data_IF_873966821210
#
_entry.id   IF_873966821210
#
_cell.length_a   1.000
_cell.length_b   1.000
_cell.length_c   1.000
_cell.angle_alpha   90.00
_cell.angle_beta   90.00
_cell.angle_gamma   90.00
#
_symmetry.space_group_name_H-M   'P 1'
#
loop_
_entity.id
_entity.type
_entity.pdbx_description
1 polymer ?
#
# COMPACT_ATOMS: atom_id res chain seq x y z
N UNK A 1 3.30 21.78 44.16
CA UNK A 1 4.25 22.93 43.72
C UNK A 1 3.75 22.97 41.99
N UNK A 2 3.53 24.15 41.29
CA UNK A 2 3.27 24.87 40.30
C UNK A 2 3.77 23.78 38.92
N UNK A 3 2.87 23.50 37.56
CA UNK A 3 3.94 22.45 36.61
C UNK A 3 3.71 23.60 35.86
N UNK A 4 3.23 25.01 35.47
CA UNK A 4 3.81 26.25 34.77
C UNK A 4 4.55 27.30 35.16
N UNK A 5 5.80 27.24 34.54
CA UNK A 5 6.41 28.57 34.22
C UNK A 5 5.52 29.93 34.27
N UNK A 6 5.86 30.42 34.88
CA UNK A 6 4.97 31.97 34.30
C UNK A 6 5.64 32.54 33.13
N UNK A 7 5.03 32.66 32.12
CA UNK A 7 4.75 33.58 31.02
C UNK A 7 5.31 34.45 31.34
N UNK A 8 6.61 34.86 31.09
CA UNK A 8 7.72 36.09 30.73
C UNK A 8 6.59 37.04 29.92
N UNK A 9 6.34 38.18 29.86
CA UNK A 9 5.60 38.68 29.05
C UNK A 9 6.64 39.73 27.67
N UNK A 10 6.82 39.42 26.65
CA UNK A 10 7.87 39.35 25.44
C UNK A 10 7.94 40.83 25.63
N UNK A 11 8.92 41.59 26.56
CA UNK A 11 8.86 43.11 26.40
C UNK A 11 9.50 43.08 25.14
N UNK A 12 8.71 43.82 23.65
CA UNK A 12 8.67 44.34 22.24
C UNK A 12 9.42 45.96 22.68
N UNK A 13 11.05 45.65 23.33
CA UNK A 13 11.98 46.84 23.16
C UNK A 13 11.99 47.34 21.78
N UNK A 14 11.12 48.05 21.31
CA UNK A 14 11.12 49.41 20.44
C UNK A 14 11.95 50.04 20.17
N UNK A 15 13.01 49.44 19.34
CA UNK A 15 14.44 50.62 19.04
C UNK A 15 13.82 50.75 17.33
N UNK A 16 13.25 51.69 17.30
CA UNK A 16 13.47 52.70 15.81
C UNK A 16 11.70 53.41 15.73
N UNK A 17 12.06 54.73 15.77
CA UNK A 17 10.86 55.88 15.45
C UNK A 17 10.37 55.60 14.24
N UNK A 18 10.20 54.58 13.29
CA UNK A 18 9.40 54.66 12.26
C UNK A 18 9.49 52.95 12.24
N UNK A 19 8.85 51.65 13.54
CA UNK A 19 8.66 50.73 13.04
C UNK A 19 7.27 50.74 12.65
N UNK A 20 7.17 49.58 11.46
CA UNK A 20 6.04 49.64 11.20
C UNK A 20 5.50 48.70 11.51
N UNK A 21 3.94 49.04 12.52
CA UNK A 21 3.72 48.00 13.09
C UNK A 21 2.21 46.86 12.57
N UNK A 22 2.86 46.10 11.68
CA UNK A 22 1.75 45.49 10.88
C UNK A 22 0.16 45.73 11.74
N UNK A 23 -0.56 46.29 11.40
CA UNK A 23 -1.78 46.17 12.20
C UNK A 23 -2.73 44.46 12.08
N UNK A 24 -2.16 43.59 10.93
CA UNK A 24 -2.32 42.24 11.03
C UNK A 24 -2.31 41.27 12.28
N UNK A 25 -3.23 40.91 12.54
CA UNK A 25 -2.79 39.58 13.70
C UNK A 25 -2.45 38.47 12.57
N UNK A 26 -1.41 37.46 13.29
CA UNK A 26 -1.12 36.38 12.85
C UNK A 26 -2.27 35.54 12.72
N UNK A 27 -2.81 34.93 11.87
CA UNK A 27 -4.11 33.79 11.51
C UNK A 27 -3.48 32.50 11.36
N UNK A 28 -3.79 31.47 12.23
CA UNK A 28 -2.88 29.97 11.99
C UNK A 28 -4.07 29.60 11.14
N UNK A 29 -3.76 29.18 9.74
CA UNK A 29 -4.46 28.91 8.07
C UNK A 29 -4.26 27.10 8.38
N UNK A 30 -4.76 26.54 8.58
CA UNK A 30 -4.60 25.02 8.19
C UNK A 30 -4.17 25.21 6.81
N UNK A 31 -3.36 24.67 6.29
CA UNK A 31 -3.06 23.82 4.88
C UNK A 31 -3.01 22.27 5.04
N UNK A 32 -3.62 21.39 3.55
CA UNK A 32 -3.42 20.13 3.54
C UNK A 32 -2.11 20.14 3.18
N UNK A 33 -0.97 19.27 3.67
CA UNK A 33 0.54 19.35 3.23
C UNK A 33 0.41 19.20 1.65
N UNK A 34 1.22 19.05 1.05
CA UNK A 34 0.95 18.71 -0.60
C UNK A 34 0.88 16.97 -0.77
N UNK A 35 2.20 16.23 0.12
CA UNK A 35 2.31 14.75 0.34
C UNK A 35 0.88 14.23 0.40
N UNK A 36 -0.12 14.48 1.46
CA UNK A 36 -1.06 14.35 2.46
C UNK A 36 -2.39 14.19 0.91
N UNK A 37 -2.04 15.80 0.25
CA UNK A 37 -3.34 16.08 -0.84
C UNK A 37 -2.70 14.92 -2.22
N UNK A 38 -1.93 14.59 -2.44
CA UNK A 38 -1.62 13.71 -3.11
C UNK A 38 -1.21 12.29 -2.98
N UNK A 39 -1.86 11.76 -1.78
CA UNK A 39 -1.36 10.35 -1.42
C UNK A 39 -2.73 10.52 -1.97
N UNK A 40 -2.93 8.98 -2.70
CA UNK A 40 -4.45 7.97 -3.06
C UNK A 40 -5.21 7.62 -1.81
N UNK A 41 -4.35 7.19 -0.48
CA UNK A 41 -5.30 6.76 0.82
C UNK A 41 -5.12 8.06 1.58
N UNK A 42 -4.65 9.14 1.77
CA UNK A 42 -4.64 10.41 2.34
C UNK A 42 -3.59 9.94 3.83
N UNK A 43 -3.10 9.20 3.65
CA UNK A 43 -2.64 9.23 5.12
C UNK A 43 -1.82 10.44 5.54
N UNK A 44 -1.97 10.67 6.78
CA UNK A 44 -1.25 11.61 7.56
C UNK A 44 0.47 12.09 7.43
N UNK A 45 1.27 11.91 6.05
CA UNK A 45 2.52 11.70 6.34
C UNK A 45 3.18 12.74 6.96
N UNK A 46 2.80 14.11 7.07
CA UNK A 46 4.02 15.00 7.97
C UNK A 46 3.63 14.85 9.27
N UNK A 47 2.35 13.89 10.04
CA UNK A 47 2.12 13.68 11.25
C UNK A 47 3.56 12.87 11.47
N UNK A 48 3.13 11.69 10.87
CA UNK A 48 3.83 10.22 11.22
C UNK A 48 5.54 10.71 11.47
N UNK A 49 5.62 11.41 10.00
CA UNK A 49 7.68 11.97 9.81
C UNK A 49 8.11 12.91 11.20
N UNK A 50 7.02 13.82 11.81
CA UNK A 50 7.01 14.40 12.43
C UNK A 50 7.64 13.94 13.68
N UNK A 51 6.79 13.04 14.13
CA UNK A 51 6.58 12.20 15.10
C UNK A 51 8.37 10.98 15.18
N UNK A 52 8.77 10.86 14.02
CA UNK A 52 9.60 10.60 14.54
C UNK A 52 11.29 11.19 14.24
N UNK A 53 10.74 12.59 13.51
CA UNK A 53 12.16 14.06 13.80
C UNK A 53 12.13 14.24 14.76
N UNK A 54 10.95 14.01 15.59
CA UNK A 54 11.34 15.13 16.92
C UNK A 54 10.62 14.42 18.43
N UNK A 55 11.30 12.72 17.98
CA UNK A 55 11.01 11.79 18.99
C UNK A 55 11.87 12.18 20.52
N UNK A 56 13.12 12.00 20.40
CA UNK A 56 13.79 13.11 21.73
C UNK A 56 13.47 14.14 22.31
N UNK A 57 13.18 15.34 21.06
CA UNK A 57 12.51 16.42 21.41
C UNK A 57 11.04 16.61 22.57
N UNK A 58 10.39 15.31 22.32
CA UNK A 58 9.13 15.04 22.70
C UNK A 58 9.05 14.08 23.73
N UNK A 59 10.57 13.24 24.24
CA UNK A 59 10.78 12.66 25.38
C UNK A 59 10.39 11.08 24.62
N UNK A 60 10.43 10.36 23.60
CA UNK A 60 10.22 9.47 22.60
C UNK A 60 11.38 8.90 22.53
N UNK A 61 11.79 7.63 22.89
CA UNK A 61 12.51 6.78 21.92
C UNK A 61 11.96 6.47 20.76
N UNK A 62 13.11 5.99 19.67
CA UNK A 62 12.52 5.93 18.70
C UNK A 62 11.59 4.75 18.32
N UNK A 63 11.80 3.68 19.49
CA UNK A 63 10.47 2.39 18.63
C UNK A 63 9.25 2.98 19.28
N UNK A 64 9.30 3.64 20.36
CA UNK A 64 7.95 4.41 20.47
C UNK A 64 7.54 5.03 19.51
N UNK A 65 8.11 5.75 18.54
CA UNK A 65 8.38 7.02 17.61
C UNK A 65 7.90 6.16 16.23
N UNK A 66 8.41 5.18 16.16
CA UNK A 66 7.82 3.68 15.13
C UNK A 66 6.85 3.33 15.10
N UNK A 67 6.21 2.97 16.42
CA UNK A 67 4.97 2.41 16.59
C UNK A 67 3.92 3.36 16.60
N UNK A 68 3.97 4.55 16.94
CA UNK A 68 3.17 5.69 16.81
C UNK A 68 2.92 6.07 15.15
N UNK A 69 4.12 5.96 14.92
CA UNK A 69 3.93 6.17 13.19
C UNK A 69 3.31 4.69 12.58
N UNK A 70 3.53 4.31 12.68
CA UNK A 70 2.46 2.51 11.95
C UNK A 70 1.39 2.79 12.66
N UNK A 71 0.68 2.96 13.78
CA UNK A 71 -0.41 3.39 14.07
C UNK A 71 -1.08 4.30 12.87
N UNK A 72 -0.26 5.37 13.11
CA UNK A 72 -1.01 6.28 12.11
C UNK A 72 -0.88 6.27 10.56
N UNK A 73 -0.10 4.80 9.85
CA UNK A 73 -0.37 5.06 8.64
C UNK A 73 -1.14 3.70 8.53
N UNK A 74 -1.06 3.06 9.52
CA UNK A 74 -2.41 1.90 9.30
C UNK A 74 -3.85 1.74 9.61
N UNK A 75 -3.79 3.25 10.36
CA UNK A 75 -5.22 3.68 10.48
C UNK A 75 -6.14 3.67 8.82
N UNK A 76 -5.44 4.14 8.08
CA UNK A 76 -5.64 4.12 6.39
C UNK A 76 -5.38 2.57 5.78
N UNK A 77 -3.89 2.67 5.31
CA UNK A 77 -3.12 1.55 4.68
C UNK A 77 -2.70 0.41 5.24
N UNK A 78 -3.32 -0.67 6.04
CA UNK A 78 -2.87 -2.40 5.90
C UNK A 78 -1.92 -2.59 5.33
N UNK A 79 -1.50 -1.85 4.11
CA UNK A 79 0.02 -2.55 3.50
C UNK A 79 1.48 -1.94 3.39
N UNK A 80 1.41 -1.22 4.84
CA UNK A 80 2.59 -0.20 4.53
C UNK A 80 3.72 -1.00 4.25
N UNK A 81 4.50 -2.27 4.25
CA UNK A 81 5.66 -2.78 4.24
C UNK A 81 5.18 -3.13 2.33
N UNK A 82 4.65 -3.18 1.66
CA UNK A 82 4.09 -3.44 0.53
C UNK A 82 3.98 -2.14 -0.22
N UNK A 83 3.39 -1.46 0.28
CA UNK A 83 3.19 0.38 -0.62
C UNK A 83 4.90 0.95 -0.52
N UNK A 84 5.69 0.82 0.44
CA UNK A 84 6.92 1.19 1.06
C UNK A 84 7.85 0.53 -0.16
N UNK A 85 6.98 -0.60 -1.14
CA UNK A 85 8.40 -0.70 -1.76
C UNK A 85 8.03 -0.94 -3.52
N UNK A 86 6.38 -0.77 -3.62
CA UNK A 86 6.04 -0.78 -4.86
C UNK A 86 4.77 0.26 -5.04
N UNK A 87 4.46 1.40 -4.48
CA UNK A 87 3.82 3.10 -4.83
C UNK A 87 5.01 3.28 -5.65
N UNK A 88 4.06 4.24 -6.29
CA UNK A 88 4.80 5.31 -7.39
C UNK A 88 4.81 6.72 -7.06
N UNK A 89 4.49 6.96 -5.30
CA UNK A 89 5.37 7.70 -4.29
C UNK A 89 4.87 8.84 -4.54
N UNK A 90 3.60 9.18 -5.31
CA UNK A 90 3.15 10.81 -6.23
C UNK A 90 3.12 11.98 -4.66
N UNK A 91 2.94 11.13 -3.34
CA UNK A 91 3.29 12.53 -2.40
C UNK A 91 4.89 12.64 -2.61
N UNK A 92 5.96 12.06 -3.08
CA UNK A 92 7.43 12.72 -3.07
C UNK A 92 7.47 13.58 -4.32
N UNK A 93 6.38 13.04 -5.16
CA UNK A 93 6.53 13.98 -6.44
C UNK A 93 5.64 15.57 -6.42
N UNK A 94 4.92 15.52 -5.31
CA UNK A 94 4.52 17.07 -4.81
C UNK A 94 5.35 17.42 -3.67
N UNK A 95 6.08 17.41 -2.81
CA UNK A 95 6.94 17.41 -2.18
C UNK A 95 7.42 18.51 -2.20
N UNK A 96 6.60 19.87 -1.55
CA UNK A 96 7.40 21.50 -1.25
C UNK A 96 8.89 21.19 -0.95
N UNK A 97 9.68 20.47 -0.02
CA UNK A 97 10.96 19.69 0.18
C UNK A 97 11.97 19.92 -1.26
N UNK A 98 11.21 19.98 -2.57
CA UNK A 98 11.62 19.64 -3.64
C UNK A 98 12.43 21.14 -4.00
N UNK A 99 11.69 22.28 -3.99
CA UNK A 99 11.96 23.29 -3.99
C UNK A 99 13.59 23.76 -2.95
N UNK A 100 14.20 23.22 -2.08
CA UNK A 100 15.02 23.25 -1.25
C UNK A 100 16.17 22.25 -1.28
N UNK A 101 16.37 21.57 -1.01
CA UNK A 101 17.11 20.16 -0.95
C UNK A 101 16.72 18.55 -1.97
N UNK A 102 15.34 18.72 -2.19
CA UNK A 102 14.58 17.25 -2.56
C UNK A 102 13.49 17.04 -1.35
N UNK A 103 13.03 15.84 -1.91
CA UNK A 103 11.68 15.33 -1.38
C UNK A 103 12.25 14.33 -0.40
N UNK A 104 11.57 14.44 0.70
CA UNK A 104 11.62 13.81 1.74
C UNK A 104 11.50 12.26 0.99
N UNK A 105 12.09 11.21 1.84
CA UNK A 105 12.55 9.84 1.38
C UNK A 105 10.80 9.09 2.03
N UNK A 106 9.90 9.87 1.61
CA UNK A 106 8.84 9.21 2.33
C UNK A 106 8.23 7.76 2.56
N UNK A 107 8.64 7.12 1.03
CA UNK A 107 8.26 5.58 0.40
C UNK A 107 9.33 4.68 1.39
N UNK A 108 10.25 5.00 1.34
CA UNK A 108 11.31 4.41 2.34
C UNK A 108 11.63 4.59 3.66
N UNK A 109 10.79 5.81 4.57
CA UNK A 109 10.85 5.31 5.87
C UNK A 109 9.31 4.74 5.60
N UNK A 110 8.30 4.95 5.17
CA UNK A 110 7.01 3.74 5.07
C UNK A 110 7.50 2.44 4.67
N UNK A 111 8.45 2.05 3.70
CA UNK A 111 9.04 0.84 4.07
C UNK A 111 9.83 0.43 5.48
N UNK A 112 10.77 1.20 5.98
CA UNK A 112 10.98 0.75 7.15
C UNK A 112 10.22 0.68 8.07
N UNK A 113 9.11 1.46 8.14
CA UNK A 113 8.09 1.45 9.55
C UNK A 113 7.45 -0.45 9.15
N UNK A 114 7.08 -0.65 7.99
CA UNK A 114 6.51 -1.38 7.67
C UNK A 114 7.55 -2.66 8.23
N UNK A 115 8.31 -2.83 7.22
CA UNK A 115 9.75 -3.96 8.16
C UNK A 115 9.49 -3.99 9.48
N UNK A 116 9.91 -2.84 10.11
CA UNK A 116 9.94 -2.60 11.33
C UNK A 116 8.67 -3.82 12.46
N UNK A 117 7.66 -3.13 11.95
CA UNK A 117 6.17 -3.67 12.29
C UNK A 117 6.23 -4.61 11.90
N UNK A 118 6.65 -5.57 11.23
CA UNK A 118 6.71 -6.78 10.58
C UNK A 118 7.71 -7.61 11.70
N UNK A 119 9.02 -7.13 12.35
CA UNK A 119 10.07 -7.42 12.94
C UNK A 119 9.51 -7.84 14.42
N UNK A 120 9.04 -6.56 14.91
CA UNK A 120 8.42 -6.28 16.46
C UNK A 120 7.00 -7.20 16.78
N UNK A 121 6.74 -8.10 15.72
CA UNK A 121 5.26 -9.00 15.97
C UNK A 121 3.89 -7.75 15.94
N UNK A 122 3.88 -6.91 15.61
CA UNK A 122 2.88 -5.74 15.66
C UNK A 122 1.47 -6.10 15.03
N UNK A 123 0.82 -5.84 15.88
CA UNK A 123 -0.96 -6.24 15.64
C UNK A 123 -1.75 -5.37 15.28
N UNK A 124 -2.33 -5.35 14.16
CA UNK A 124 -3.35 -4.08 14.51
C UNK A 124 -4.75 -4.80 15.61
N UNK A 125 -4.78 -3.17 15.89
CA UNK A 125 -6.34 -2.43 17.08
C UNK A 125 -7.29 -2.88 16.47
N UNK A 126 -8.63 -3.17 16.82
CA UNK A 126 -9.83 -2.99 16.06
C UNK A 126 -9.99 -1.75 16.81
N UNK A 127 -11.02 -0.95 16.33
CA UNK A 127 -11.73 0.09 16.49
C UNK A 127 -13.46 -0.21 17.91
N UNK A 128 -13.81 -1.12 17.49
CA UNK A 128 -14.41 -1.51 18.35
C UNK A 128 -14.12 -3.25 18.92
N UNK A 129 -14.91 -3.29 20.31
CA UNK A 129 -15.17 -4.97 21.25
C UNK A 129 -16.63 -5.45 20.54
N UNK A 130 -17.38 -4.01 19.96
CA UNK A 130 -19.05 -4.77 19.98
C UNK A 130 -18.79 -5.43 18.71
N UNK A 131 -19.31 -6.21 18.28
CA UNK A 131 -19.27 -7.29 16.96
C UNK A 131 -21.04 -6.90 16.31
N UNK A 132 -20.54 -6.67 15.25
CA UNK A 132 -21.87 -6.62 14.19
C UNK A 132 -22.51 -7.78 14.06
N UNK A 133 -23.55 -8.09 13.41
CA UNK A 133 -24.69 -8.90 13.84
C UNK A 133 -24.54 -9.52 12.14
N UNK A 134 -24.15 -8.82 11.40
CA UNK A 134 -23.95 -9.04 10.35
C UNK A 134 -22.82 -9.35 9.42
N UNK A 135 -22.83 -10.76 8.69
CA UNK A 135 -21.20 -11.22 8.10
C UNK A 135 -21.30 -10.45 6.91
N UNK A 136 -20.36 -10.16 6.03
CA UNK A 136 -19.50 -9.65 5.37
C UNK A 136 -18.76 -10.79 4.35
N UNK A 137 -18.92 -10.91 2.88
CA UNK A 137 -18.09 -11.51 2.05
C UNK A 137 -17.96 -10.20 1.39
N UNK A 138 -16.25 -11.10 1.06
CA UNK A 138 -15.25 -10.44 0.23
C UNK A 138 -15.01 -11.33 -1.03
N UNK A 139 -15.41 -11.06 -2.32
CA UNK A 139 -14.45 -11.76 -3.28
C UNK A 139 -13.71 -11.06 -3.97
N UNK A 140 -12.34 -11.56 -3.74
CA UNK A 140 -10.86 -11.55 -4.02
C UNK A 140 -9.78 -11.22 -3.47
N UNK A 141 -8.73 -11.85 -2.70
CA UNK A 141 -8.20 -11.12 -1.67
C UNK A 141 -7.06 -10.38 -2.10
N UNK A 142 -7.15 -9.65 -3.45
CA UNK A 142 -5.97 -8.72 -3.64
C UNK A 142 -6.59 -7.37 -3.27
N UNK A 143 -5.40 -6.35 -3.24
CA UNK A 143 -5.27 -5.57 -2.08
C UNK A 143 -6.52 -4.84 -1.48
N UNK A 144 -7.38 -4.19 -3.04
CA UNK A 144 -8.79 -3.83 -2.32
C UNK A 144 -9.65 -4.76 -0.94
N UNK A 145 -9.33 -6.39 -1.87
CA UNK A 145 -10.26 -7.10 -0.81
C UNK A 145 -9.32 -7.19 0.65
N UNK A 146 -8.44 -6.98 1.13
CA UNK A 146 -7.77 -7.00 2.13
C UNK A 146 -7.94 -6.02 2.80
N UNK A 147 -7.49 -4.75 1.97
CA UNK A 147 -8.32 -3.38 2.72
C UNK A 147 -9.72 -3.23 3.51
N UNK A 148 -10.48 -3.78 2.53
CA UNK A 148 -12.07 -3.95 2.62
C UNK A 148 -12.38 -4.83 4.36
N UNK A 149 -11.43 -5.93 4.08
CA UNK A 149 -11.80 -6.98 5.07
C UNK A 149 -11.05 -6.40 6.29
N UNK A 150 -9.91 -5.54 6.56
CA UNK A 150 -9.08 -4.96 7.44
C UNK A 150 -10.03 -3.80 8.17
N UNK A 151 -11.15 -3.17 7.32
CA UNK A 151 -11.21 -2.15 8.05
C UNK A 151 -12.67 -2.74 8.25
N UNK A 152 -13.59 -2.86 7.88
CA UNK A 152 -14.39 -4.25 8.12
C UNK A 152 -14.35 -5.28 9.27
N UNK A 153 -13.25 -5.70 9.54
CA UNK A 153 -12.95 -6.36 11.16
C UNK A 153 -12.83 -5.54 11.82
N UNK A 154 -12.11 -4.38 11.64
CA UNK A 154 -11.36 -3.36 12.65
C UNK A 154 -12.98 -2.70 13.46
N UNK A 155 -13.82 -2.55 12.70
CA UNK A 155 -14.84 -2.13 13.01
C UNK A 155 -16.28 -3.19 13.44
N UNK A 156 -15.79 -4.57 13.55
CA UNK A 156 -16.39 -5.47 14.79
C UNK A 156 -17.15 -6.33 13.69
N UNK A 157 -17.21 -6.53 12.49
CA UNK A 157 -17.66 -7.43 11.28
C UNK A 157 -17.15 -8.56 10.82
N UNK A 158 -17.98 -9.43 11.28
CA UNK A 158 -17.35 -11.27 10.64
C UNK A 158 -17.11 -10.97 9.90
N UNK A 159 -16.19 -11.31 8.35
CA UNK A 159 -15.75 -10.97 7.61
C UNK A 159 -14.98 -12.25 6.44
N UNK A 160 -15.68 -12.95 5.71
CA UNK A 160 -14.97 -14.17 4.70
C UNK A 160 -14.65 -13.68 3.62
N UNK A 161 -13.28 -13.57 3.23
CA UNK A 161 -12.46 -13.77 1.80
C UNK A 161 -12.42 -14.69 1.10
N UNK A 162 -13.12 -14.84 0.02
CA UNK A 162 -13.04 -15.74 -0.95
C UNK A 162 -12.36 -15.26 -2.15
N UNK A 163 -11.41 -16.54 -2.14
CA UNK A 163 -10.00 -16.51 -3.26
C UNK A 163 -10.21 -17.20 -4.39
N UNK A 164 -9.98 -17.19 -6.06
CA UNK A 164 -9.71 -18.23 -6.78
C UNK A 164 -8.47 -19.06 -6.56
N UNK A 165 -7.44 -18.78 -6.15
CA UNK A 165 -5.80 -19.19 -6.68
C UNK A 165 -5.49 -19.85 -5.02
N UNK A 166 -4.71 -20.50 -4.90
CA UNK A 166 -3.91 -21.11 -3.49
C UNK A 166 -3.65 -20.31 -2.67
N UNK A 167 -3.19 -18.89 -3.02
CA UNK A 167 -2.65 -17.85 -2.30
C UNK A 167 -3.12 -16.82 -2.04
N UNK A 168 -3.28 -16.13 -1.26
CA UNK A 168 -3.87 -14.77 -1.03
C UNK A 168 -3.02 -13.62 -1.69
N UNK A 169 -3.40 -12.58 -1.92
CA UNK A 169 -2.63 -11.69 -2.37
C UNK A 169 -2.83 -10.35 -3.66
N UNK A 170 -3.43 -11.45 -4.67
CA UNK A 170 -3.74 -10.99 -5.80
C UNK A 170 -2.83 -10.57 -7.11
N UNK A 171 -3.25 -9.27 -7.64
CA UNK A 171 -1.82 -9.21 -8.29
C UNK A 171 -0.44 -8.54 -7.94
N UNK A 172 -0.65 -8.52 -6.05
CA UNK A 172 0.82 -8.22 -5.70
C UNK A 172 1.50 -9.97 -5.37
N UNK A 173 0.48 -10.35 -5.13
CA UNK A 173 1.61 -11.90 -5.04
C UNK A 173 1.83 -12.46 -6.90
N UNK A 174 0.57 -12.62 -7.97
CA UNK A 174 0.91 -12.94 -9.06
C UNK A 174 0.94 -12.51 -9.99
N UNK A 175 1.60 -10.78 -10.01
CA UNK A 175 2.10 -9.69 -11.14
C UNK A 175 3.39 -9.56 -10.47
N UNK A 176 3.41 -9.22 -9.11
CA UNK A 176 4.31 -8.41 -9.23
C UNK A 176 5.72 -9.16 -8.98
N UNK A 177 7.01 -8.95 -9.21
CA UNK A 177 8.23 -10.11 -9.09
C UNK A 177 8.75 -9.88 -7.57
N UNK A 178 9.32 -11.22 -7.23
CA UNK A 178 9.88 -11.23 -5.98
C UNK A 178 10.84 -10.16 -5.55
N UNK A 179 11.45 -10.53 -6.54
CA UNK A 179 12.74 -9.31 -5.76
C UNK A 179 12.19 -7.89 -6.03
N UNK A 180 11.11 -7.56 -6.27
CA UNK A 180 10.29 -6.47 -6.28
C UNK A 180 9.62 -5.94 -4.82
N UNK A 181 9.10 -6.98 -4.77
CA UNK A 181 7.49 -7.73 -3.49
C UNK A 181 8.16 -8.84 -2.94
N UNK A 182 9.36 -9.35 -2.05
CA UNK A 182 9.28 -10.18 -1.03
C UNK A 182 8.09 -11.04 -0.60
N UNK A 183 7.98 -12.38 -0.99
CA UNK A 183 6.84 -13.47 -0.61
C UNK A 183 6.52 -13.18 1.01
N UNK A 184 7.89 -13.60 1.73
CA UNK A 184 7.63 -13.12 3.19
C UNK A 184 7.50 -11.61 3.68
N UNK A 185 7.63 -10.84 3.18
CA UNK A 185 6.62 -9.54 3.44
C UNK A 185 5.26 -8.91 3.07
N UNK A 186 5.10 -9.89 2.09
CA UNK A 186 3.46 -9.98 1.55
C UNK A 186 2.64 -10.73 2.66
N UNK A 187 3.39 -12.09 2.91
CA UNK A 187 2.49 -13.35 3.99
C UNK A 187 2.74 -12.72 5.06
N UNK A 188 3.26 -11.85 5.64
CA UNK A 188 3.32 -11.12 6.79
C UNK A 188 2.42 -10.09 6.97
N UNK A 189 2.35 -9.50 6.04
CA UNK A 189 1.11 -8.42 6.21
C UNK A 189 -0.15 -8.79 6.20
N UNK A 190 -0.74 -9.94 5.09
CA UNK A 190 -1.94 -10.29 5.30
C UNK A 190 -1.91 -11.17 6.39
N UNK A 191 -1.03 -12.05 6.62
CA UNK A 191 -1.11 -12.74 8.28
C UNK A 191 -1.67 -11.59 9.28
N UNK A 192 -0.82 -10.76 9.29
CA UNK A 192 -1.73 -9.50 10.14
C UNK A 192 -3.27 -8.89 9.94
N UNK A 193 -3.28 -9.14 8.76
CA UNK A 193 -4.86 -8.67 8.68
C UNK A 193 -5.82 -9.83 9.23
N UNK A 194 -5.25 -11.21 8.79
CA UNK A 194 -5.66 -12.44 9.02
C UNK A 194 -6.32 -12.24 10.32
N UNK A 195 -4.98 -12.37 11.17
CA UNK A 195 -5.15 -11.51 12.72
C UNK A 195 -6.46 -11.09 13.50
N UNK A 196 -6.65 -10.16 12.44
CA UNK A 196 -8.45 -9.63 13.39
C UNK A 196 -9.56 -10.39 13.42
N UNK A 197 -9.50 -12.01 13.22
CA UNK A 197 -10.28 -12.70 12.61
C UNK A 197 -11.35 -12.74 11.62
N UNK A 198 -10.44 -12.67 10.24
CA UNK A 198 -11.13 -12.32 8.91
C UNK A 198 -10.86 -14.04 8.77
N UNK A 199 -11.59 -14.44 8.11
CA UNK A 199 -11.51 -15.87 7.49
C UNK A 199 -11.34 -15.74 6.17
N UNK A 200 -10.44 -16.84 6.04
CA UNK A 200 -10.02 -16.87 4.36
C UNK A 200 -10.36 -18.41 3.53
N UNK A 201 -10.82 -18.06 2.65
CA UNK A 201 -10.98 -19.25 2.00
C UNK A 201 -10.91 -19.18 0.33
N UNK A 202 -9.25 -20.27 0.11
CA UNK A 202 -8.81 -20.05 -1.21
C UNK A 202 -9.12 -21.07 -1.97
N UNK A 203 -8.69 -21.14 -3.58
CA UNK A 203 -9.73 -22.03 -4.16
C UNK A 203 -10.88 -21.64 -3.95
N UNK A 204 -11.18 -20.94 -4.24
CA UNK A 204 -13.25 -20.86 -4.51
C UNK A 204 -13.10 -19.92 -5.52
N UNK A 205 -13.77 -20.47 -6.35
CA UNK A 205 -14.09 -19.24 -8.05
C UNK A 205 -15.49 -19.27 -7.74
N UNK A 206 -15.59 -18.05 -6.83
CA UNK A 206 -17.08 -17.21 -7.44
C UNK A 206 -17.46 -17.24 -8.79
N UNK A 207 -19.02 -17.55 -8.97
CA UNK A 207 -19.32 -18.13 -10.36
C UNK A 207 -19.19 -19.45 -10.69
N UNK A 208 -18.17 -20.09 -10.60
CA UNK A 208 -18.05 -21.50 -10.88
C UNK A 208 -18.36 -22.56 -10.00
N UNK A 209 -17.98 -22.32 -8.26
CA UNK A 209 -17.69 -23.30 -7.24
C UNK A 209 -18.71 -22.60 -6.28
N UNK A 210 -19.00 -21.96 -6.37
CA UNK A 210 -20.10 -21.37 -5.33
C UNK A 210 -20.75 -19.97 -6.08
N UNK A 211 -22.36 -20.04 -6.58
CA UNK A 211 -22.59 -18.63 -7.21
C UNK A 211 -22.73 -17.62 -6.23
N UNK A 212 -22.76 -16.08 -6.82
CA UNK A 212 -22.95 -15.42 -6.47
C UNK A 212 -24.40 -15.20 -5.32
N UNK A 213 -25.81 -16.01 -5.94
CA UNK A 213 -26.94 -16.49 -5.42
C UNK A 213 -26.54 -16.72 -4.31
N UNK A 214 -26.08 -17.68 -3.81
CA UNK A 214 -25.83 -18.55 -2.49
C UNK A 214 -25.26 -17.47 -2.04
N UNK A 215 -24.22 -16.53 -2.29
CA UNK A 215 -23.41 -15.75 -1.32
C UNK A 215 -24.44 -14.42 -0.61
N UNK A 216 -25.22 -14.69 -1.89
CA UNK A 216 -26.13 -13.34 -1.21
C UNK A 216 -27.41 -13.66 -0.50
N UNK A 217 -27.47 -15.01 -0.15
CA UNK A 217 -28.66 -15.69 0.91
C UNK A 217 -27.46 -15.61 2.00
N UNK A 218 -27.08 -15.77 1.81
CA UNK A 218 -25.51 -16.47 3.21
C UNK A 218 -24.95 -14.63 3.38
N UNK A 219 -25.04 -13.29 3.24
CA UNK A 219 -24.38 -12.59 3.13
C UNK A 219 -25.11 -11.71 3.03
N UNK A 220 -25.73 -10.44 4.12
CA UNK A 220 -26.04 -9.01 3.24
C UNK A 220 -25.42 -8.18 2.84
N UNK A 221 -23.98 -8.31 3.05
CA UNK A 221 -23.43 -7.34 1.66
C UNK A 221 -22.23 -8.58 1.47
N UNK A 222 -21.85 -8.07 0.00
CA UNK A 222 -20.36 -8.52 -0.64
C UNK A 222 -19.94 -7.65 -1.59
N UNK A 223 -18.36 -7.12 -1.11
CA UNK A 223 -17.52 -6.75 -1.89
C UNK A 223 -17.29 -7.14 -2.71
N UNK A 224 -16.73 -6.54 -3.99
CA UNK A 224 -16.47 -7.52 -5.30
C UNK A 224 -15.01 -6.92 -5.59
N UNK A 225 -14.05 -7.16 -4.99
CA UNK A 225 -12.85 -7.13 -5.42
C UNK A 225 -11.82 -7.65 -6.36
N UNK A 226 -11.81 -8.55 -7.55
CA UNK A 226 -11.79 -9.33 -7.97
C UNK A 226 -10.62 -9.34 -8.75
N UNK A 227 -9.78 -7.83 -9.37
CA UNK A 227 -9.65 -7.05 -10.03
C UNK A 227 -9.71 -7.73 -12.05
N UNK A 228 -8.37 -7.17 -12.49
CA UNK A 228 -8.12 -7.50 -13.73
C UNK A 228 -7.37 -8.24 -14.02
N UNK A 229 -7.97 -9.64 -14.52
CA UNK A 229 -6.68 -10.76 -14.69
C UNK A 229 -6.28 -11.26 -15.80
N UNK A 230 -7.27 -10.47 -17.36
CA UNK A 230 -7.29 -10.90 -18.08
C UNK A 230 -6.09 -9.88 -18.66
N UNK A 231 -5.15 -10.79 -19.65
CA UNK A 231 -4.17 -9.53 -20.26
C UNK A 231 -4.91 -9.16 -21.56
N UNK A 232 -4.67 -8.03 -22.02
CA UNK A 232 -4.36 -7.56 -23.76
C UNK A 232 -4.01 -8.30 -24.62
N UNK A 233 -4.69 -9.06 -26.10
CA UNK A 233 -4.43 -9.08 -26.99
C UNK A 233 -4.09 -7.95 -28.01
N UNK A 234 -3.10 -8.18 -28.90
CA UNK A 234 -2.45 -7.19 -29.96
C UNK A 234 -3.89 -7.43 -30.81
N UNK A 235 -4.09 -8.08 -31.56
CA UNK A 235 -5.04 -8.62 -32.86
C UNK A 235 -4.54 -8.71 -33.81
N UNK A 236 -3.22 -9.39 -33.71
CA UNK A 236 -1.80 -9.21 -35.39
C UNK A 236 -1.90 -11.07 -35.06
N UNK A 237 -1.87 -10.69 -36.69
CA UNK A 237 -1.39 -12.66 -36.71
C UNK A 237 -0.55 -13.13 -36.35
N UNK A 238 -0.44 -14.22 -35.83
CA UNK A 238 0.56 -15.31 -35.49
C UNK A 238 0.35 -14.68 -33.65
N UNK A 239 -0.44 -14.30 -33.09
CA UNK A 239 -0.62 -13.94 -31.72
C UNK A 239 -0.90 -14.90 -30.79
N UNK A 240 -1.70 -16.06 -31.50
CA UNK A 240 -1.79 -17.41 -30.82
C UNK A 240 -0.58 -18.37 -30.91
N UNK A 241 0.62 -17.99 -31.32
CA UNK A 241 1.70 -18.97 -31.06
C UNK A 241 2.04 -19.08 -29.60
N UNK A 242 2.45 -20.50 -29.70
CA UNK A 242 2.74 -21.06 -28.04
C UNK A 242 3.89 -20.41 -26.78
N UNK A 243 4.67 -19.59 -27.75
CA UNK A 243 5.71 -18.73 -27.07
C UNK A 243 5.13 -17.22 -26.97
N UNK A 244 4.17 -17.10 -27.12
CA UNK A 244 3.12 -15.53 -27.09
C UNK A 244 2.44 -15.84 -25.95
N UNK A 245 3.03 -14.94 -25.06
CA UNK A 245 2.35 -14.64 -23.85
C UNK A 245 1.63 -13.16 -23.41
N UNK A 246 0.79 -12.87 -22.95
CA UNK A 246 0.44 -11.59 -22.10
C UNK A 246 1.27 -11.29 -20.84
N UNK A 247 1.60 -9.99 -20.87
CA UNK A 247 2.18 -9.94 -19.29
C UNK A 247 1.58 -10.68 -18.14
N UNK A 248 0.38 -10.26 -17.88
CA UNK A 248 -0.30 -10.78 -16.81
C UNK A 248 -0.01 -12.78 -17.31
N UNK A 249 -0.12 -13.64 -17.76
CA UNK A 249 0.37 -14.39 -17.95
C UNK A 249 1.79 -14.67 -17.44
N UNK A 250 2.36 -14.59 -18.44
CA UNK A 250 3.75 -14.69 -18.22
C UNK A 250 4.22 -14.45 -16.59
N UNK A 251 3.79 -13.68 -16.34
CA UNK A 251 4.30 -13.33 -14.97
C UNK A 251 3.36 -13.87 -13.74
N UNK A 252 1.77 -14.50 -13.96
CA UNK A 252 1.78 -15.11 -12.99
C UNK A 252 2.32 -16.24 -13.07
N UNK A 253 2.57 -17.36 -14.15
CA UNK A 253 3.45 -18.19 -14.70
C UNK A 253 4.89 -18.14 -13.57
N UNK A 254 5.72 -17.16 -13.73
CA UNK A 254 7.16 -17.39 -13.05
C UNK A 254 6.24 -16.75 -11.60
N UNK A 255 5.76 -16.37 -11.81
CA UNK A 255 5.05 -15.83 -9.63
C UNK A 255 4.39 -17.08 -8.97
N UNK A 256 3.88 -17.65 -9.91
CA UNK A 256 3.43 -19.03 -9.40
C UNK A 256 4.01 -20.39 -9.13
N UNK A 257 5.91 -20.26 -9.26
CA UNK A 257 6.69 -20.97 -9.35
C UNK A 257 7.20 -21.96 -10.34
N UNK A 258 5.96 -21.47 -12.11
CA UNK A 258 6.30 -23.01 -12.78
C UNK A 258 7.48 -21.97 -13.66
N UNK A 259 8.15 -23.20 -14.03
CA UNK A 259 9.37 -23.07 -15.02
C UNK A 259 9.14 -22.48 -16.49
N UNK A 260 9.27 -21.39 -16.63
CA UNK A 260 9.10 -20.74 -17.80
C UNK A 260 10.72 -20.70 -19.07
N UNK A 261 10.24 -21.77 -20.19
CA UNK A 261 11.63 -21.61 -21.42
C UNK A 261 10.92 -20.20 -22.00
N UNK A 262 11.91 -19.48 -21.85
CA UNK A 262 11.70 -17.36 -22.46
C UNK A 262 12.54 -18.00 -23.49
N UNK A 263 13.72 -18.75 -24.35
CA UNK A 263 14.13 -19.27 -25.36
C UNK A 263 15.29 -17.89 -25.23
N UNK A 264 16.27 -17.87 -26.34
CA UNK A 264 17.40 -16.78 -26.18
C UNK A 264 17.14 -15.56 -26.14
N UNK A 265 16.63 -14.77 -27.03
CA UNK A 265 15.90 -13.69 -27.61
C UNK A 265 14.26 -13.27 -27.18
N UNK A 266 13.96 -12.43 -26.54
CA UNK A 266 12.47 -11.86 -26.07
C UNK A 266 12.21 -10.60 -26.40
N UNK A 267 10.54 -10.72 -27.01
CA UNK A 267 10.08 -9.33 -27.07
C UNK A 267 9.34 -8.86 -26.77
N UNK A 268 9.51 -7.70 -25.88
CA UNK A 268 8.17 -7.18 -24.78
C UNK A 268 7.32 -6.22 -25.33
N UNK A 269 6.49 -6.18 -25.69
CA UNK A 269 5.63 -5.14 -26.30
C UNK A 269 4.84 -4.39 -25.39
N UNK A 270 5.48 -3.04 -25.11
CA UNK A 270 4.42 -1.88 -23.81
C UNK A 270 5.27 -1.27 -22.74
N UNK A 271 5.52 -0.11 -22.59
CA UNK A 271 5.62 0.23 -21.71
C UNK A 271 5.95 0.58 -20.42
N UNK A 272 4.30 0.04 -19.71
CA UNK A 272 4.57 0.48 -18.74
C UNK A 272 4.78 -0.55 -17.56
N UNK A 273 4.17 -0.38 -15.92
CA UNK A 273 5.25 -1.71 -14.94
C UNK A 273 5.01 -3.46 -15.43
N UNK A 274 4.00 -3.63 -16.10
CA UNK A 274 4.04 -4.99 -16.78
C UNK A 274 5.08 -5.17 -17.42
N UNK A 275 5.36 -4.49 -18.45
CA UNK A 275 6.39 -4.72 -19.59
C UNK A 275 7.90 -4.83 -19.04
N UNK A 276 8.32 -3.55 -17.91
CA UNK A 276 9.32 -3.53 -17.33
C UNK A 276 9.35 -4.89 -16.52
N UNK A 277 8.41 -5.12 -15.52
CA UNK A 277 8.26 -6.47 -14.56
C UNK A 277 8.74 -7.83 -15.45
N UNK A 278 8.12 -7.85 -16.84
CA UNK A 278 8.21 -8.90 -17.98
C UNK A 278 9.48 -9.22 -18.26
N UNK A 279 10.07 -7.81 -18.75
CA UNK A 279 11.53 -7.75 -19.36
C UNK A 279 12.77 -8.23 -18.40
N UNK A 280 12.73 -7.72 -16.92
CA UNK A 280 13.70 -7.99 -15.81
C UNK A 280 13.57 -9.48 -15.76
N UNK A 281 12.13 -9.96 -15.83
CA UNK A 281 12.29 -11.28 -15.21
C UNK A 281 12.96 -12.42 -16.68
N UNK A 282 12.66 -12.02 -17.89
CA UNK A 282 13.02 -12.32 -18.70
C UNK A 282 14.16 -12.53 -19.05
N UNK A 283 15.11 -11.15 -18.31
CA UNK A 283 16.45 -11.05 -18.53
C UNK A 283 17.66 -11.90 -17.57
N UNK A 284 16.68 -11.87 -16.62
CA UNK A 284 16.94 -12.84 -15.17
C UNK A 284 16.97 -14.27 -15.41
N UNK A 285 16.21 -14.87 -16.25
CA UNK A 285 16.49 -16.38 -16.83
C UNK A 285 17.11 -16.27 -18.32
N UNK A 286 18.01 -15.61 -18.39
CA UNK A 286 18.85 -15.79 -19.18
C UNK A 286 18.67 -15.00 -20.89
N UNK A 287 17.60 -14.05 -21.15
CA UNK A 287 17.65 -13.87 -22.22
C UNK A 287 18.16 -12.38 -22.52
N UNK A 288 18.49 -12.24 -23.74
CA UNK A 288 18.09 -10.77 -24.31
C UNK A 288 16.88 -10.59 -24.74
N UNK A 289 16.83 -9.17 -23.94
CA UNK A 289 15.26 -8.71 -24.26
C UNK A 289 15.56 -7.18 -24.92
N UNK A 290 14.54 -7.47 -25.92
CA UNK A 290 14.10 -5.62 -26.29
C UNK A 290 12.69 -4.99 -26.05
N UNK A 291 12.53 -4.49 -25.68
CA UNK A 291 11.29 -3.58 -25.37
C UNK A 291 11.08 -2.85 -26.61
N UNK A 292 9.89 -3.44 -27.30
CA UNK A 292 9.04 -2.15 -27.93
C UNK A 292 8.14 -1.06 -27.40
N UNK A 293 8.52 -0.08 -27.59
CA UNK A 293 7.58 1.04 -27.20
C UNK A 293 7.13 2.11 -28.34
N UNK A 294 5.47 2.29 -28.24
CA UNK A 294 5.03 2.39 -29.15
C UNK A 294 5.33 3.98 -28.98
N UNK A 295 5.85 4.84 -28.09
CA UNK A 295 5.72 6.45 -27.90
C UNK A 295 7.47 6.46 -27.80
#
# INVERSE_FOLDING_TARGET
MAIFKEKKKVEIRTVSTAAEVSPLRPQYIEKTPPCIGHCPVGTEIRKWLVLIAQAEAYGRTYPEAYRAAWEIITDRNPLPAVCGRVCPHPCEDHCNRKHKDGAVAINALERFIGDYAIQQGWKFTKLTEERQPEPVAVIGSGPAGLSCAYQLARRGYSVTIFEAFRQPGGMLRYGIPKYRLPRDILDAEIQRILELGVELRTGVVVGKDISLEELRRQYPAIFVGIGAHRGLRLGVPGEDAPNVWTGTEFLNKVNSGESVDVGKRVLVIGGGDTAIDAARVSRRLGAEVTIVYRR
#
